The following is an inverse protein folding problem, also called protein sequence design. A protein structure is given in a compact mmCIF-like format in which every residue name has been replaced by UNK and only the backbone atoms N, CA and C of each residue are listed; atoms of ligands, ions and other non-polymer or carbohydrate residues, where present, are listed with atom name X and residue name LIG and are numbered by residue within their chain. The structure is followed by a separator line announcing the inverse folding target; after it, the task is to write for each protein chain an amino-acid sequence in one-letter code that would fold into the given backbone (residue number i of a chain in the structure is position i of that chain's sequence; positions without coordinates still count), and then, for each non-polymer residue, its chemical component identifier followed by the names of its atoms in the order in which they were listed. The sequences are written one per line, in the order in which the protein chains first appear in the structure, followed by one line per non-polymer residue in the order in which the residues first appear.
data_IF_583527247935
#
_entry.id   IF_583527247935
#
_cell.length_a   1.000
_cell.length_b   1.000
_cell.length_c   1.000
_cell.angle_alpha   90.00
_cell.angle_beta   90.00
_cell.angle_gamma   90.00
#
_symmetry.space_group_name_H-M   'P 1'
#
loop_
_entity.id
_entity.type
_entity.pdbx_description
1 polymer ?
#
# COMPACT_ATOMS: atom_id res chain seq x y z
N UNK A 1 14.59 13.19 -10.34
CA UNK A 1 15.21 13.21 -11.84
C UNK A 1 16.30 13.88 -11.88
N UNK A 2 15.96 15.13 -11.89
CA UNK A 2 17.03 15.80 -12.07
C UNK A 2 18.10 15.95 -11.43
N UNK A 3 18.26 15.65 -10.48
CA UNK A 3 19.66 15.84 -9.35
C UNK A 3 20.76 14.51 -9.98
N UNK A 4 19.68 13.34 -10.58
CA UNK A 4 20.63 12.08 -11.26
C UNK A 4 20.72 12.55 -12.39
N UNK A 5 20.33 13.25 -12.92
CA UNK A 5 20.95 13.53 -14.57
C UNK A 5 22.07 14.69 -14.33
N UNK A 6 22.15 15.28 -13.04
CA UNK A 6 22.86 16.63 -12.88
C UNK A 6 24.00 15.44 -12.37
N UNK A 7 24.01 14.48 -11.53
CA UNK A 7 24.90 13.36 -11.84
C UNK A 7 25.61 13.19 -12.08
N UNK A 8 24.86 12.48 -13.77
CA UNK A 8 25.60 11.46 -14.25
C UNK A 8 26.28 12.86 -15.70
N UNK A 9 26.54 13.85 -15.60
CA UNK A 9 27.05 15.03 -16.21
C UNK A 9 28.20 15.76 -15.51
N UNK A 10 28.09 15.66 -14.18
CA UNK A 10 28.96 15.76 -13.39
C UNK A 10 30.69 15.32 -13.40
N UNK A 11 31.13 13.68 -13.86
CA UNK A 11 31.92 13.45 -13.60
C UNK A 11 32.96 13.57 -15.47
N UNK A 12 31.76 14.46 -16.29
CA UNK A 12 32.45 15.30 -17.40
C UNK A 12 32.75 16.44 -17.16
N UNK A 13 32.38 17.28 -16.06
CA UNK A 13 32.36 19.05 -15.58
C UNK A 13 33.46 19.08 -15.15
N UNK A 14 34.12 18.12 -13.94
CA UNK A 14 34.88 18.47 -13.46
C UNK A 14 35.96 17.46 -13.28
N UNK A 15 37.46 17.78 -12.92
CA UNK A 15 38.69 16.97 -13.04
C UNK A 15 39.61 17.17 -12.00
N UNK A 16 38.84 16.80 -10.67
CA UNK A 16 39.56 17.21 -9.37
C UNK A 16 39.62 15.83 -8.31
N UNK A 17 40.45 15.78 -7.30
CA UNK A 17 40.15 14.43 -6.59
C UNK A 17 39.48 13.93 -5.78
N UNK A 18 38.54 15.14 -5.05
CA UNK A 18 37.70 14.85 -4.60
C UNK A 18 36.12 14.17 -5.43
N UNK A 19 36.25 13.63 -6.29
CA UNK A 19 34.66 12.98 -7.24
C UNK A 19 34.17 12.18 -6.73
N UNK A 20 34.59 11.18 -6.20
CA UNK A 20 33.89 10.00 -5.87
C UNK A 20 33.04 10.23 -4.52
N UNK A 21 33.26 11.16 -3.67
CA UNK A 21 32.18 10.88 -2.75
C UNK A 21 31.47 12.15 -2.96
N UNK A 22 31.51 13.25 -3.92
CA UNK A 22 30.35 14.53 -4.05
C UNK A 22 29.51 13.80 -5.08
N UNK A 23 29.86 12.58 -6.33
CA UNK A 23 29.26 11.81 -7.45
C UNK A 23 28.22 11.25 -5.98
N UNK A 24 29.10 10.33 -4.81
CA UNK A 24 27.93 9.38 -4.35
C UNK A 24 27.07 10.28 -3.92
N UNK A 25 27.35 11.25 -3.42
CA UNK A 25 26.34 11.76 -2.52
C UNK A 25 25.44 12.46 -3.30
N UNK A 26 25.27 13.12 -4.31
CA UNK A 26 24.91 13.15 -5.49
C UNK A 26 23.47 12.20 -5.66
N UNK A 27 24.10 11.05 -5.98
CA UNK A 27 23.48 10.24 -6.62
C UNK A 27 22.36 9.80 -5.29
N UNK A 28 22.93 9.52 -4.05
CA UNK A 28 22.02 8.62 -2.85
C UNK A 28 20.94 10.37 -2.65
N UNK A 29 21.14 11.41 -2.88
CA UNK A 29 20.48 12.15 -2.61
C UNK A 29 19.56 12.44 -3.89
N UNK A 30 19.54 12.04 -4.87
CA UNK A 30 18.62 12.11 -6.32
C UNK A 30 17.87 10.83 -6.26
N UNK A 31 18.64 9.42 -5.53
CA UNK A 31 17.46 8.01 -5.24
C UNK A 31 16.51 8.77 -3.74
N UNK A 32 17.41 9.02 -2.98
CA UNK A 32 16.14 9.63 -2.19
C UNK A 32 15.29 10.50 -2.33
N UNK A 33 15.29 11.42 -3.13
CA UNK A 33 14.17 12.69 -3.27
C UNK A 33 13.00 11.69 -4.23
N UNK A 34 13.81 11.25 -5.39
CA UNK A 34 12.90 10.31 -6.16
C UNK A 34 12.02 9.31 -5.98
N UNK A 35 12.81 8.67 -4.61
CA UNK A 35 11.53 7.56 -3.62
C UNK A 35 10.35 8.39 -2.86
N UNK A 36 10.98 9.28 -2.55
CA UNK A 36 10.04 10.43 -2.03
C UNK A 36 8.79 11.11 -2.49
N UNK A 37 9.16 11.93 -3.84
CA UNK A 37 8.45 11.86 -5.07
C UNK A 37 7.52 10.99 -5.15
N UNK A 38 7.73 9.79 -5.70
CA UNK A 38 6.68 8.64 -5.52
C UNK A 38 6.28 8.14 -4.82
N UNK A 39 6.58 7.95 -3.93
CA UNK A 39 5.83 7.67 -2.43
C UNK A 39 4.60 8.37 -1.83
N UNK A 40 5.15 9.95 -2.55
CA UNK A 40 4.10 10.89 -1.99
C UNK A 40 3.07 11.06 -3.44
N UNK A 41 3.04 10.68 -4.68
CA UNK A 41 2.50 10.97 -5.54
C UNK A 41 1.26 9.72 -5.47
N UNK A 42 2.17 8.01 -5.36
CA UNK A 42 1.65 7.19 -6.07
C UNK A 42 -0.02 6.76 -5.13
N UNK A 43 0.13 7.34 -4.25
CA UNK A 43 -1.25 6.97 -3.23
C UNK A 43 -2.56 7.84 -3.23
N UNK A 44 -1.88 9.04 -3.73
CA UNK A 44 -2.89 10.00 -4.07
C UNK A 44 -3.84 10.28 -5.36
N UNK A 45 -3.08 9.72 -6.23
CA UNK A 45 -3.20 10.06 -7.82
C UNK A 45 -4.66 9.13 -8.12
N UNK A 46 -4.44 7.47 -7.67
CA UNK A 46 -5.79 7.01 -8.03
C UNK A 46 -7.27 7.59 -6.99
N UNK A 47 -6.98 7.97 -5.83
CA UNK A 47 -8.24 8.39 -5.19
C UNK A 47 -8.68 10.15 -5.83
N UNK A 48 -7.41 10.27 -5.99
CA UNK A 48 -8.01 11.87 -6.65
C UNK A 48 -8.86 11.75 -7.99
N UNK A 49 -8.29 10.93 -8.83
CA UNK A 49 -8.85 10.73 -9.98
C UNK A 49 -10.25 10.29 -10.03
N UNK A 50 -10.28 9.29 -8.61
CA UNK A 50 -12.15 8.42 -8.57
C UNK A 50 -12.83 9.88 -8.02
N UNK A 51 -12.28 10.53 -7.33
CA UNK A 51 -13.02 11.68 -6.30
C UNK A 51 -13.63 13.01 -7.54
N UNK A 52 -13.52 12.69 -9.02
CA UNK A 52 -13.74 13.49 -10.05
C UNK A 52 -15.03 13.16 -10.45
N UNK A 53 -15.41 12.37 -10.07
CA UNK A 53 -16.68 11.23 -10.46
C UNK A 53 -17.65 11.15 -9.31
N UNK A 54 -19.02 11.43 -9.32
CA UNK A 54 -19.90 11.52 -8.23
C UNK A 54 -20.34 10.22 -8.70
N UNK A 55 -20.28 9.31 -7.52
CA UNK A 55 -21.05 8.06 -7.59
C UNK A 55 -22.42 8.10 -7.38
N UNK A 56 -23.03 8.72 -6.54
CA UNK A 56 -24.56 9.25 -6.80
C UNK A 56 -25.42 8.97 -7.85
N UNK A 57 -24.65 9.73 -9.42
CA UNK A 57 -25.21 9.43 -10.49
C UNK A 57 -24.37 8.53 -11.26
N UNK A 58 -25.47 7.33 -11.59
CA UNK A 58 -25.21 5.94 -12.45
C UNK A 58 -24.56 6.30 -13.98
N UNK A 59 -24.79 7.35 -14.33
CA UNK A 59 -23.98 7.48 -15.69
C UNK A 59 -22.33 7.96 -15.10
N UNK A 60 -21.98 9.10 -14.46
CA UNK A 60 -21.02 9.07 -14.20
C UNK A 60 -19.75 8.06 -13.33
N UNK A 61 -21.18 7.10 -12.76
CA UNK A 61 -20.41 5.64 -12.02
C UNK A 61 -19.82 4.92 -13.31
N UNK A 62 -20.51 4.80 -14.46
CA UNK A 62 -20.24 4.23 -15.47
C UNK A 62 -18.68 4.46 -16.06
N UNK A 63 -18.78 5.93 -16.26
CA UNK A 63 -17.81 6.41 -16.64
C UNK A 63 -17.01 6.23 -15.92
N UNK A 64 -16.38 6.34 -14.67
CA UNK A 64 -15.33 5.80 -13.63
C UNK A 64 -14.94 4.56 -13.66
N UNK A 65 -15.73 3.94 -14.42
CA UNK A 65 -15.08 2.56 -14.57
C UNK A 65 -14.40 2.21 -15.61
N UNK A 66 -14.77 3.37 -16.70
CA UNK A 66 -13.88 3.35 -17.99
C UNK A 66 -12.64 4.31 -17.58
N UNK A 67 -12.72 5.37 -16.79
CA UNK A 67 -11.60 5.91 -16.84
C UNK A 67 -10.72 5.36 -16.30
N UNK A 68 -11.28 4.18 -15.04
CA UNK A 68 -9.59 3.73 -14.38
C UNK A 68 -9.39 2.09 -15.54
N UNK A 69 -10.00 2.09 -16.46
CA UNK A 69 -9.78 1.01 -17.51
C UNK A 69 -8.48 1.68 -17.91
N UNK A 70 -9.01 3.02 -18.87
CA UNK A 70 -7.86 3.66 -19.08
C UNK A 70 -6.30 3.77 -18.71
N UNK A 71 -6.74 3.93 -17.31
CA UNK A 71 -5.84 4.25 -16.25
C UNK A 71 -4.90 3.16 -16.29
N UNK A 72 -5.17 2.32 -15.87
CA UNK A 72 -4.44 0.66 -15.88
C UNK A 72 -3.86 0.23 -17.13
N UNK A 73 -4.30 0.46 -18.31
CA UNK A 73 -3.92 0.42 -19.79
C UNK A 73 -2.56 0.99 -20.07
N UNK A 74 -2.72 2.64 -19.58
CA UNK A 74 -2.03 3.24 -20.04
C UNK A 74 -0.69 2.92 -19.27
N UNK A 75 -1.10 2.61 -18.01
CA UNK A 75 0.07 2.29 -17.36
C UNK A 75 0.93 1.10 -17.41
N UNK A 76 0.29 0.12 -18.03
CA UNK A 76 0.79 -1.02 -18.55
C UNK A 76 2.20 -0.59 -19.80
N UNK A 77 1.15 -0.09 -20.95
CA UNK A 77 2.03 0.17 -21.76
C UNK A 77 3.13 0.86 -21.05
N UNK A 78 3.03 2.17 -20.62
CA UNK A 78 4.13 2.78 -19.60
C UNK A 78 5.25 2.25 -19.08
N UNK A 79 4.86 0.75 -18.53
CA UNK A 79 5.81 0.02 -18.10
C UNK A 79 6.40 -0.23 -18.64
N UNK A 80 5.64 -1.13 -19.97
CA UNK A 80 6.46 -1.94 -20.89
C UNK A 80 7.32 -1.45 -21.49
N UNK A 81 7.26 -0.16 -21.71
CA UNK A 81 7.95 0.76 -22.64
C UNK A 81 9.58 1.48 -21.72
N UNK A 82 9.41 1.74 -20.51
CA UNK A 82 10.05 2.12 -19.52
C UNK A 82 11.36 0.50 -19.21
N UNK A 83 10.83 -0.50 -19.03
CA UNK A 83 11.31 -1.72 -18.88
C UNK A 83 12.56 -1.61 -20.17
N UNK A 84 11.45 -1.56 -21.63
CA UNK A 84 12.42 -1.69 -22.90
C UNK A 84 13.31 -0.71 -23.49
N UNK A 85 12.60 0.68 -23.62
CA UNK A 85 13.07 1.60 -24.26
C UNK A 85 14.14 2.58 -23.59
N UNK A 86 13.29 2.95 -22.48
CA UNK A 86 14.49 3.57 -21.45
C UNK A 86 15.90 2.95 -20.97
N UNK A 87 15.69 1.30 -20.80
CA UNK A 87 17.07 0.62 -20.88
C UNK A 87 17.71 0.18 -21.94
N UNK A 88 17.09 0.46 -23.43
CA UNK A 88 17.63 0.21 -24.14
C UNK A 88 18.46 1.77 -24.26
N UNK A 89 18.36 2.91 -24.26
CA UNK A 89 18.79 4.19 -24.46
C UNK A 89 19.63 4.28 -23.13
N UNK A 90 19.62 3.86 -21.53
CA UNK A 90 20.44 3.42 -20.61
C UNK A 90 21.77 3.03 -21.21
N UNK A 91 21.65 1.29 -21.52
CA UNK A 91 22.74 1.06 -22.25
C UNK A 91 23.61 1.28 -23.64
N UNK A 92 22.69 1.91 -24.07
CA UNK A 92 23.22 2.08 -25.73
C UNK A 92 23.52 3.63 -26.11
N UNK A 93 22.97 4.86 -25.21
CA UNK A 93 23.45 6.30 -25.51
C UNK A 93 23.82 6.66 -24.36
N UNK A 94 23.39 6.41 -23.31
CA UNK A 94 23.91 6.56 -21.70
C UNK A 94 23.08 7.25 -20.69
N UNK A 95 23.28 7.04 -19.18
CA UNK A 95 22.70 7.63 -18.44
C UNK A 95 22.28 8.81 -17.92
N UNK A 96 22.94 9.31 -19.11
CA UNK A 96 22.33 11.01 -18.89
C UNK A 96 21.06 11.42 -19.01
N UNK A 97 20.76 10.93 -20.58
CA UNK A 97 19.79 10.82 -21.30
C UNK A 97 18.43 9.91 -21.08
N UNK A 98 19.38 8.98 -20.95
CA UNK A 98 17.90 8.23 -19.78
C UNK A 98 17.07 8.43 -18.89
N UNK A 99 18.18 9.41 -17.89
CA UNK A 99 17.29 10.08 -16.81
C UNK A 99 16.63 11.66 -17.32
N UNK A 100 16.76 12.00 -18.39
CA UNK A 100 16.50 13.20 -18.65
C UNK A 100 15.12 12.91 -19.47
N UNK A 101 14.77 11.89 -20.14
CA UNK A 101 13.41 11.70 -20.94
C UNK A 101 12.47 11.41 -19.53
N UNK A 102 12.86 10.85 -18.71
CA UNK A 102 11.83 10.91 -17.93
C UNK A 102 11.55 12.29 -16.44
N UNK A 103 12.40 13.22 -16.45
CA UNK A 103 12.51 14.47 -16.47
C UNK A 103 11.96 15.30 -16.95
N UNK A 104 11.35 15.30 -18.61
CA UNK A 104 10.98 15.75 -19.06
C UNK A 104 9.52 15.78 -19.18
N UNK A 105 9.17 14.59 -19.21
CA UNK A 105 7.87 13.95 -19.39
C UNK A 105 7.13 14.23 -18.05
N UNK A 106 7.71 13.84 -16.67
CA UNK A 106 7.26 14.61 -15.70
C UNK A 106 6.89 15.62 -15.34
N UNK A 107 7.73 16.71 -15.92
CA UNK A 107 7.91 18.25 -15.75
C UNK A 107 7.01 18.54 -16.78
N UNK A 108 6.60 18.14 -17.74
CA UNK A 108 5.44 18.07 -18.37
C UNK A 108 4.38 17.58 -17.63
N UNK A 109 4.16 16.63 -17.25
CA UNK A 109 2.77 15.92 -16.55
C UNK A 109 2.39 17.22 -15.54
N UNK A 110 3.68 17.47 -14.74
CA UNK A 110 3.15 18.45 -13.85
C UNK A 110 2.78 19.52 -14.12
N UNK A 111 3.23 20.10 -15.23
CA UNK A 111 2.44 21.52 -15.75
C UNK A 111 0.93 21.57 -16.29
N UNK A 112 0.68 20.38 -17.40
CA UNK A 112 -0.30 19.71 -17.21
C UNK A 112 -1.33 19.87 -16.24
N UNK A 113 -1.00 19.31 -14.69
CA UNK A 113 -1.71 18.60 -13.67
C UNK A 113 -2.13 20.61 -13.51
N UNK A 114 -0.65 21.64 -13.13
CA UNK A 114 -0.96 22.72 -12.48
C UNK A 114 -2.33 23.63 -13.42
N UNK A 115 -2.02 23.18 -14.88
CA UNK A 115 -2.76 23.93 -15.79
C UNK A 115 -4.40 23.52 -15.12
N UNK A 116 -4.37 22.46 -15.08
CA UNK A 116 -5.69 21.51 -15.11
C UNK A 116 -6.40 21.91 -13.82
N UNK A 117 -6.15 22.60 -12.65
CA UNK A 117 -5.79 22.77 -11.31
C UNK A 117 -7.50 23.42 -11.58
N UNK A 118 -8.09 24.50 -12.12
CA UNK A 118 -9.26 24.91 -12.10
C UNK A 118 -11.03 24.18 -12.70
N UNK A 119 -10.04 22.64 -13.32
CA UNK A 119 -10.98 22.12 -13.49
C UNK A 119 -11.85 20.84 -12.35
N UNK A 120 -10.63 20.64 -11.58
CA UNK A 120 -10.52 19.62 -10.16
C UNK A 120 -11.75 19.49 -9.75
N UNK A 121 -12.86 18.87 -9.31
CA UNK A 121 -14.18 18.84 -8.10
C UNK A 121 -13.09 18.31 -7.07
N UNK A 122 -12.68 19.41 -5.84
CA UNK A 122 -11.86 18.67 -4.89
C UNK A 122 -13.12 19.09 -3.71
N UNK A 123 -13.23 17.52 -3.54
CA UNK A 123 -13.92 17.39 -2.05
C UNK A 123 -13.62 17.63 -0.62
N UNK A 124 -14.54 17.80 0.42
CA UNK A 124 -14.42 18.42 1.28
C UNK A 124 -13.17 17.38 2.27
N UNK A 125 -12.25 17.74 2.96
CA UNK A 125 -11.76 17.10 3.98
C UNK A 125 -12.24 16.02 5.10
N UNK A 126 -12.15 14.65 4.63
CA UNK A 126 -12.46 13.89 5.79
C UNK A 126 -11.61 13.89 6.75
N UNK A 127 -12.14 13.67 8.13
CA UNK A 127 -11.33 13.50 9.58
C UNK A 127 -10.18 12.11 8.92
N UNK A 128 -8.91 11.92 9.27
CA UNK A 128 -8.22 11.01 8.90
C UNK A 128 -8.03 9.93 9.65
N UNK A 129 -8.03 8.68 9.79
CA UNK A 129 -8.18 7.80 10.36
C UNK A 129 -6.94 7.76 11.32
N UNK A 130 -5.74 7.66 11.23
CA UNK A 130 -4.91 8.27 11.69
C UNK A 130 -4.91 9.20 12.56
N UNK A 131 -5.68 10.55 12.87
CA UNK A 131 -6.20 11.50 13.26
C UNK A 131 -6.86 11.11 14.69
N UNK A 132 -8.20 10.22 14.35
CA UNK A 132 -8.95 10.01 14.72
C UNK A 132 -8.25 8.38 15.48
N UNK A 133 -7.21 8.08 15.27
CA UNK A 133 -6.71 6.79 16.23
C UNK A 133 -6.12 7.43 17.22
N UNK A 134 -5.25 8.58 17.01
CA UNK A 134 -4.44 9.66 17.63
C UNK A 134 -5.10 9.83 18.96
N UNK A 135 -6.24 10.46 18.45
CA UNK A 135 -7.50 10.87 19.17
C UNK A 135 -7.90 10.61 20.37
N UNK A 136 -8.13 8.95 20.22
CA UNK A 136 -8.97 7.94 20.68
C UNK A 136 -8.09 7.34 21.93
N UNK A 137 -6.26 7.23 21.59
CA UNK A 137 -5.85 6.73 22.24
C UNK A 137 -4.94 7.69 23.26
N UNK A 138 -4.85 9.39 23.34
CA UNK A 138 -4.85 10.40 23.71
C UNK A 138 -5.83 10.84 24.75
N UNK A 139 -6.88 10.50 24.15
CA UNK A 139 -8.45 10.44 24.74
C UNK A 139 -8.61 9.34 25.94
N UNK A 140 -8.26 8.28 25.30
CA UNK A 140 -7.95 6.81 26.58
C UNK A 140 -7.11 7.41 27.60
N UNK A 141 -5.82 7.28 27.63
CA UNK A 141 -4.77 7.84 28.40
C UNK A 141 -5.46 9.06 29.61
N UNK A 142 -5.71 10.31 28.92
CA UNK A 142 -6.34 11.48 30.09
C UNK A 142 -7.13 10.85 30.50
N UNK A 143 -8.07 9.90 30.39
CA UNK A 143 -9.25 9.51 30.94
C UNK A 143 -8.94 8.07 32.04
N UNK A 144 -7.84 7.59 31.95
CA UNK A 144 -7.63 6.32 32.88
C UNK A 144 -7.68 6.39 33.77
N UNK A 145 -7.37 7.82 34.73
CA UNK A 145 -7.88 7.67 35.84
C UNK A 145 -9.68 7.59 36.54
N UNK A 146 -10.51 7.45 35.45
CA UNK A 146 -12.16 7.16 35.79
C UNK A 146 -12.25 5.87 35.56
N UNK A 147 -13.98 5.63 36.28
CA UNK A 147 -13.71 4.15 36.99
C UNK A 147 -14.63 3.83 35.53
N UNK A 148 -14.57 2.59 34.67
CA UNK A 148 -15.34 1.95 33.52
C UNK A 148 -16.90 1.99 34.39
N UNK A 149 -17.44 2.80 34.09
CA UNK A 149 -19.21 2.27 33.85
C UNK A 149 -19.38 1.08 33.16
N UNK A 150 -20.64 -0.26 34.54
CA UNK A 150 -20.72 -1.46 34.13
C UNK A 150 -21.99 -1.21 32.66
N UNK A 151 -22.68 -0.37 32.82
CA UNK A 151 -23.21 0.17 32.06
C UNK A 151 -23.06 0.61 30.85
N UNK A 152 -23.80 0.52 29.83
CA UNK A 152 -23.52 1.00 27.98
C UNK A 152 -24.04 2.47 27.89
N UNK A 153 -25.04 2.54 28.88
CA UNK A 153 -25.91 3.70 28.81
C UNK A 153 -25.40 5.32 28.94
N UNK A 154 -24.26 5.41 29.11
CA UNK A 154 -23.30 6.61 29.89
C UNK A 154 -22.54 7.03 28.79
N UNK A 155 -22.50 6.11 27.53
CA UNK A 155 -21.41 6.78 26.90
C UNK A 155 -21.86 7.43 25.59
N UNK A 156 -20.85 8.14 24.75
CA UNK A 156 -21.50 9.67 23.88
C UNK A 156 -21.70 8.92 22.56
N UNK A 157 -23.21 8.60 22.37
CA UNK A 157 -23.93 8.42 20.95
C UNK A 157 -23.73 9.64 20.03
N UNK A 158 -23.89 9.52 18.94
CA UNK A 158 -23.97 10.70 17.85
C UNK A 158 -25.46 10.57 18.01
N UNK A 159 -26.03 12.11 17.84
CA UNK A 159 -27.80 12.30 17.91
C UNK A 159 -27.58 11.49 16.15
N UNK A 160 -28.77 10.36 16.44
CA UNK A 160 -29.33 9.64 15.23
C UNK A 160 -30.36 10.89 14.58
N UNK A 161 -30.20 10.96 13.02
CA UNK A 161 -31.36 11.21 12.70
C UNK A 161 -31.90 10.23 12.34
N UNK A 162 -33.62 9.86 12.08
CA UNK A 162 -34.47 8.78 12.21
C UNK A 162 -34.02 7.73 11.33
N UNK A 163 -33.36 7.82 10.24
CA UNK A 163 -33.70 6.59 9.21
C UNK A 163 -31.69 5.88 9.22
N UNK A 164 -30.97 5.72 10.28
CA UNK A 164 -29.90 4.91 10.22
C UNK A 164 -29.96 4.23 11.55
N UNK A 165 -31.15 3.75 11.94
CA UNK A 165 -31.16 2.74 12.92
C UNK A 165 -30.28 0.89 12.50
N UNK A 166 -30.14 0.76 11.56
CA UNK A 166 -29.69 -0.44 11.44
C UNK A 166 -28.18 -0.84 11.61
N UNK A 167 -27.00 -0.15 11.62
CA UNK A 167 -25.90 0.10 11.79
C UNK A 167 -25.51 0.21 13.40
N UNK A 168 -26.13 -0.39 14.34
CA UNK A 168 -25.14 -0.75 15.26
C UNK A 168 -23.74 -0.96 15.88
N UNK A 169 -22.70 -0.73 15.89
CA UNK A 169 -21.52 -1.31 15.99
C UNK A 169 -21.67 -1.93 17.29
N UNK A 170 -21.67 -3.22 17.20
CA UNK A 170 -21.84 -4.12 18.10
C UNK A 170 -20.29 -3.85 19.43
N UNK A 171 -20.91 -3.67 20.43
CA UNK A 171 -20.11 -3.14 21.84
C UNK A 171 -19.01 -4.28 21.95
N UNK A 172 -17.72 -4.46 21.77
CA UNK A 172 -16.92 -5.70 22.24
C UNK A 172 -15.53 -5.40 23.76
N UNK A 173 -16.39 -6.62 24.17
CA UNK A 173 -15.85 -6.37 25.36
C UNK A 173 -14.32 -6.63 25.43
N UNK A 174 -13.36 -6.47 24.20
CA UNK A 174 -11.82 -6.83 24.08
C UNK A 174 -11.75 -5.44 24.20
N UNK A 175 -10.00 -4.81 25.05
CA UNK A 175 -9.64 -3.47 24.99
C UNK A 175 -10.64 -2.31 25.29
N UNK A 176 -10.86 -3.03 26.77
CA UNK A 176 -11.91 -2.12 27.61
C UNK A 176 -11.14 -0.44 28.66
N UNK A 177 -10.04 -0.47 28.34
CA UNK A 177 -9.44 0.74 28.76
C UNK A 177 -9.53 1.88 27.32
N UNK A 178 -10.16 1.44 26.33
CA UNK A 178 -10.31 2.03 24.95
C UNK A 178 -11.45 3.16 25.24
N UNK A 179 -12.43 2.91 26.02
CA UNK A 179 -14.01 2.64 26.64
C UNK A 179 -13.63 3.91 27.16
N UNK A 180 -12.47 4.25 28.12
CA UNK A 180 -12.47 5.42 28.81
C UNK A 180 -12.26 7.05 28.15
N UNK A 181 -12.20 6.45 26.50
CA UNK A 181 -11.82 7.64 25.66
C UNK A 181 -13.74 8.24 25.94
N UNK A 182 -14.64 7.51 25.74
CA UNK A 182 -15.35 7.79 25.40
C UNK A 182 -16.81 8.32 26.95
N UNK A 183 -16.48 8.30 27.94
CA UNK A 183 -16.53 8.73 28.92
C UNK A 183 -16.94 10.29 29.60
N UNK A 184 -18.11 10.44 29.30
CA UNK A 184 -18.06 11.67 29.69
C UNK A 184 -18.21 11.99 31.09
N UNK A 185 -17.02 12.72 31.14
CA UNK A 185 -16.51 13.44 32.06
C UNK A 185 -17.44 14.42 32.97
N UNK A 186 -17.99 14.13 34.92
CA UNK A 186 -18.84 15.08 35.02
C UNK A 186 -18.48 17.00 34.69
N UNK A 187 -17.33 16.37 34.84
CA UNK A 187 -16.74 18.48 34.54
C UNK A 187 -17.05 18.88 33.12
N UNK A 188 -17.54 17.61 32.36
CA UNK A 188 -17.80 18.31 30.85
C UNK A 188 -19.13 18.10 30.87
N UNK A 189 -20.08 17.54 31.56
CA UNK A 189 -21.59 17.79 31.77
C UNK A 189 -21.91 19.33 32.09
N UNK A 190 -20.92 19.73 33.10
CA UNK A 190 -20.94 21.08 33.82
C UNK A 190 -21.10 22.46 32.34
N UNK A 191 -20.22 22.15 31.34
CA UNK A 191 -20.12 22.80 30.33
C UNK A 191 -21.18 22.40 28.75
N UNK A 192 -22.25 22.46 29.08
CA UNK A 192 -23.13 22.77 28.08
C UNK A 192 -23.44 23.56 27.04
N UNK A 193 -22.84 23.50 25.99
CA UNK A 193 -22.74 24.65 25.47
C UNK A 193 -21.26 25.06 24.25
N UNK A 194 -20.00 24.38 25.17
CA UNK A 194 -18.86 24.58 24.51
C UNK A 194 -18.27 23.67 23.73
N UNK A 195 -18.08 23.31 22.40
CA UNK A 195 -17.62 22.71 21.64
C UNK A 195 -16.47 21.67 22.31
N UNK A 196 -16.91 20.31 22.80
CA UNK A 196 -16.05 20.09 23.45
C UNK A 196 -14.71 19.74 22.29
N UNK A 197 -13.34 19.53 22.38
CA UNK A 197 -12.61 19.09 21.92
C UNK A 197 -12.46 17.80 21.34
N UNK A 198 -12.42 17.08 19.95
CA UNK A 198 -11.84 15.88 20.01
C UNK A 198 -11.25 14.55 20.60
N UNK A 199 -9.93 15.54 21.04
CA UNK A 199 -8.80 14.95 21.82
C UNK A 199 -8.79 14.83 23.53
N UNK A 200 -10.42 15.31 23.83
CA UNK A 200 -10.98 14.77 25.27
C UNK A 200 -11.81 13.92 25.88
N UNK A 201 -12.65 14.05 24.89
CA UNK A 201 -13.93 13.20 24.21
C UNK A 201 -13.66 12.70 23.05
N UNK A 202 -14.60 11.40 23.08
CA UNK A 202 -14.80 10.63 21.57
C UNK A 202 -15.98 9.91 21.34
N UNK A 203 -16.34 10.07 20.20
CA UNK A 203 -17.29 8.99 19.66
C UNK A 203 -17.53 7.92 19.97
N UNK A 204 -18.25 6.65 20.87
CA UNK A 204 -18.15 5.22 20.55
C UNK A 204 -17.92 4.54 19.75
N UNK A 205 -18.34 4.77 18.17
CA UNK A 205 -17.80 4.26 16.99
C UNK A 205 -16.30 4.74 16.36
N UNK A 206 -15.98 5.63 17.03
CA UNK A 206 -14.72 6.02 16.95
C UNK A 206 -13.79 4.45 17.45
N UNK A 207 -14.21 4.41 19.14
CA UNK A 207 -13.40 3.59 20.00
C UNK A 207 -13.57 2.31 19.26
N UNK A 208 -14.64 2.11 19.09
CA UNK A 208 -14.91 0.52 18.31
C UNK A 208 -14.15 0.04 17.05
N UNK A 209 -14.04 1.23 16.32
CA UNK A 209 -13.17 1.17 15.00
C UNK A 209 -11.66 1.08 15.21
N UNK A 210 -10.90 1.63 16.34
CA UNK A 210 -9.45 1.86 16.88
C UNK A 210 -9.75 0.58 17.49
N UNK A 211 -11.05 -0.36 18.18
CA UNK A 211 -10.49 -1.54 18.97
C UNK A 211 -10.63 -2.41 17.70
N UNK A 212 -11.31 -2.27 16.47
CA UNK A 212 -11.34 -3.25 15.67
C UNK A 212 -9.87 -3.53 14.75
N UNK A 213 -9.07 -2.07 14.98
CA UNK A 213 -7.78 -1.94 14.41
C UNK A 213 -6.80 -2.91 15.22
N UNK A 214 -7.26 -3.10 16.50
CA UNK A 214 -6.23 -3.62 17.07
C UNK A 214 -6.17 -4.67 17.15
N UNK A 215 -7.77 -5.21 16.93
CA UNK A 215 -8.03 -6.49 16.99
C UNK A 215 -7.26 -7.63 15.73
N UNK A 216 -6.92 -6.36 15.11
CA UNK A 216 -7.33 -6.95 13.04
C UNK A 216 -5.15 -6.90 13.54
N UNK A 217 -4.81 -5.99 14.52
CA UNK A 217 -3.00 -5.81 14.65
C UNK A 217 -1.69 -7.44 14.62
N UNK A 218 -2.73 -8.15 15.55
CA UNK A 218 -1.51 -9.19 15.63
C UNK A 218 -1.72 -10.30 14.23
N UNK A 219 -3.27 -10.38 13.89
CA UNK A 219 -3.77 -10.63 12.42
C UNK A 219 -2.59 -10.47 11.29
N UNK A 220 -2.22 -9.26 11.34
CA UNK A 220 -1.83 -8.13 10.20
C UNK A 220 -0.47 -8.27 10.07
N UNK A 221 0.18 -8.37 11.23
CA UNK A 221 1.47 -8.76 12.28
C UNK A 221 2.04 -10.06 11.79
N UNK A 222 0.94 -11.11 12.24
CA UNK A 222 1.58 -12.68 11.53
C UNK A 222 1.05 -12.55 9.89
N UNK A 223 0.42 -12.40 9.24
CA UNK A 223 0.26 -12.20 8.21
C UNK A 223 2.12 -11.30 6.90
N UNK A 224 1.83 -10.27 7.79
CA UNK A 224 3.23 -9.22 7.67
C UNK A 224 4.31 -10.20 7.71
N UNK A 225 4.61 -11.01 8.87
CA UNK A 225 6.02 -11.70 8.76
C UNK A 225 5.81 -12.77 7.94
N UNK A 226 4.63 -13.03 7.56
CA UNK A 226 4.33 -14.31 6.84
C UNK A 226 4.71 -13.70 5.62
N UNK A 227 4.15 -12.72 4.84
CA UNK A 227 4.17 -12.14 3.43
C UNK A 227 6.36 -11.79 3.60
N UNK A 228 6.82 -11.27 4.53
CA UNK A 228 7.96 -10.94 4.80
C UNK A 228 8.81 -11.80 4.21
N UNK A 229 8.50 -12.95 5.16
CA UNK A 229 9.67 -14.03 5.05
C UNK A 229 9.49 -15.14 3.60
N UNK A 230 8.23 -15.02 3.10
CA UNK A 230 8.00 -15.34 1.75
C UNK A 230 8.67 -14.36 0.77
N UNK A 231 8.49 -13.13 0.78
CA UNK A 231 9.22 -12.36 -0.38
C UNK A 231 10.78 -12.60 -0.43
N UNK A 232 11.44 -13.36 -0.18
CA UNK A 232 12.76 -13.15 0.56
C UNK A 232 13.44 -14.83 0.38
N UNK A 233 12.07 -15.61 0.84
CA UNK A 233 12.65 -17.19 1.32
C UNK A 233 12.11 -18.03 0.17
N UNK A 234 12.79 -18.60 -0.48
CA UNK A 234 11.61 -19.91 -1.52
C UNK A 234 11.72 -20.76 -0.87
N UNK A 235 11.00 -21.51 -0.12
CA UNK A 235 10.78 -22.36 0.80
C UNK A 235 9.54 -22.71 1.40
N UNK A 236 8.85 -23.87 1.19
CA UNK A 236 7.93 -24.55 1.88
C UNK A 236 6.27 -24.06 2.13
N UNK A 237 5.06 -24.33 1.80
CA UNK A 237 4.42 -25.31 1.86
C UNK A 237 3.66 -26.00 0.78
N UNK A 238 3.70 -27.30 0.87
CA UNK A 238 3.19 -28.33 0.32
C UNK A 238 1.91 -29.07 0.50
N UNK A 239 1.68 -29.26 1.71
CA UNK A 239 1.05 -29.88 2.26
C UNK A 239 -0.23 -29.46 2.87
N UNK A 240 -1.09 -28.67 2.93
CA UNK A 240 -2.46 -27.82 3.43
C UNK A 240 -2.97 -27.84 2.44
N UNK A 241 -3.83 -27.65 1.39
CA UNK A 241 -4.34 -27.51 -0.19
C UNK A 241 -5.09 -28.76 -0.17
N UNK A 242 -4.62 -29.64 -0.64
CA UNK A 242 -5.19 -30.82 -0.98
C UNK A 242 -6.70 -31.11 -0.30
N UNK A 243 -6.43 -31.35 1.35
CA UNK A 243 -7.16 -31.93 1.92
C UNK A 243 -8.43 -30.93 2.44
N UNK A 244 -8.63 -29.88 1.91
CA UNK A 244 -9.69 -28.78 2.14
C UNK A 244 -10.36 -28.84 0.68
N UNK A 245 -10.22 -29.21 -0.28
CA UNK A 245 -10.14 -29.10 -1.21
C UNK A 245 -11.62 -30.41 -1.84
N UNK A 246 -11.65 -31.48 -0.62
CA UNK A 246 -12.52 -32.14 -1.00
C UNK A 246 -14.37 -32.24 -0.54
N UNK A 247 -14.35 -30.88 0.50
CA UNK A 247 -15.22 -30.51 1.56
C UNK A 247 -16.41 -29.27 0.64
N UNK A 248 -16.05 -28.41 0.09
CA UNK A 248 -16.58 -27.40 0.03
C UNK A 248 -16.72 -26.63 -1.28
N UNK A 249 -17.93 -27.21 -1.99
CA UNK A 249 -18.51 -26.96 -3.09
C UNK A 249 -19.21 -25.66 -3.62
N UNK A 250 -18.63 -24.47 -3.45
CA UNK A 250 -18.58 -22.92 -3.35
C UNK A 250 -18.67 -22.29 -4.65
N UNK A 251 -20.20 -21.72 -4.50
CA UNK A 251 -20.30 -20.22 -6.34
C UNK A 251 -19.29 -19.54 -6.25
N UNK A 252 -18.09 -19.48 -6.07
CA UNK A 252 -17.07 -17.50 -5.22
C UNK A 252 -16.18 -18.41 -6.20
N UNK A 253 -15.95 -18.72 -7.32
CA UNK A 253 -14.73 -19.63 -7.45
C UNK A 253 -13.71 -20.07 -6.60
N UNK A 254 -12.51 -19.10 -7.37
CA UNK A 254 -11.13 -19.35 -5.91
C UNK A 254 -11.32 -18.17 -4.84
N UNK A 255 -11.60 -19.19 -3.23
CA UNK A 255 -11.48 -18.02 -2.54
C UNK A 255 -10.28 -17.42 -1.73
N UNK A 256 -10.23 -16.07 -1.25
CA UNK A 256 -9.35 -15.50 -0.83
C UNK A 256 -8.19 -15.94 -0.55
N UNK A 257 -7.60 -17.16 0.03
CA UNK A 257 -7.07 -17.68 0.95
C UNK A 257 -6.03 -18.71 -0.43
N UNK A 258 -6.94 -19.08 -1.02
CA UNK A 258 -6.79 -19.56 -2.09
C UNK A 258 -6.00 -18.93 -3.27
N UNK A 259 -6.30 -18.20 -3.61
CA UNK A 259 -5.68 -17.42 -4.64
C UNK A 259 -4.43 -17.01 -3.99
N UNK A 260 -4.09 -16.62 -2.83
CA UNK A 260 -2.92 -16.01 -2.09
C UNK A 260 -1.87 -17.40 -1.95
N UNK A 261 -2.41 -18.62 -1.77
CA UNK A 261 -1.60 -19.89 -1.92
C UNK A 261 -1.13 -20.16 -2.92
N UNK A 262 -1.95 -20.26 -4.16
CA UNK A 262 -1.42 -20.02 -5.77
C UNK A 262 -0.09 -19.42 -6.06
N UNK A 263 -0.31 -17.83 -5.51
CA UNK A 263 0.50 -17.22 -6.23
C UNK A 263 1.90 -17.62 -5.43
N UNK A 264 2.17 -18.15 -4.24
CA UNK A 264 2.94 -18.05 -3.20
C UNK A 264 3.62 -19.29 -4.25
N UNK A 265 3.05 -20.27 -4.52
CA UNK A 265 3.38 -21.93 -5.03
C UNK A 265 3.95 -21.65 -5.94
N UNK A 266 3.85 -20.70 -7.06
CA UNK A 266 4.36 -20.36 -8.27
C UNK A 266 5.76 -19.56 -8.23
N UNK A 267 5.10 -18.44 -7.09
CA UNK A 267 6.54 -17.56 -6.83
C UNK A 267 7.70 -18.79 -6.63
N UNK A 268 6.92 -19.63 -5.55
CA UNK A 268 8.23 -20.55 -5.42
C UNK A 268 9.05 -21.56 -6.41
N UNK A 269 8.32 -22.13 -7.28
CA UNK A 269 8.97 -22.90 -8.21
C UNK A 269 8.88 -21.96 -9.41
N UNK A 270 8.98 -20.63 -9.64
CA UNK A 270 9.56 -19.59 -10.68
C UNK A 270 11.51 -19.88 -10.03
N UNK A 271 11.27 -19.42 -8.38
CA UNK A 271 12.17 -19.07 -8.03
C UNK A 271 13.51 -20.78 -7.84
N UNK A 272 12.84 -22.01 -7.78
CA UNK A 272 13.12 -22.76 -7.63
C UNK A 272 14.04 -23.06 -8.92
N UNK A 273 12.82 -23.16 -9.99
CA UNK A 273 13.79 -23.11 -11.69
C UNK A 273 14.94 -21.82 -12.13
N UNK A 274 14.57 -20.93 -11.34
CA UNK A 274 15.64 -19.99 -11.84
C UNK A 274 17.07 -20.29 -11.07
N UNK A 275 17.16 -20.93 -9.55
CA UNK A 275 18.25 -21.69 -9.27
C UNK A 275 19.06 -22.93 -9.90
N UNK A 276 18.13 -23.90 -10.53
CA UNK A 276 18.19 -24.64 -11.41
C UNK A 276 18.87 -24.53 -12.42
N UNK A 277 18.53 -23.05 -13.04
CA UNK A 277 18.88 -22.09 -14.11
C UNK A 277 20.16 -21.43 -13.93
N UNK A 278 20.66 -21.00 -12.97
CA UNK A 278 22.01 -20.72 -12.43
C UNK A 278 22.68 -22.17 -11.99
N UNK A 279 22.68 -22.79 -11.53
CA UNK A 279 23.55 -24.08 -11.30
C UNK A 279 23.57 -24.43 -13.16
N UNK A 280 23.02 -24.44 -13.81
CA UNK A 280 23.25 -24.90 -15.03
C UNK A 280 24.05 -23.84 -15.94
N UNK A 281 23.38 -22.94 -15.59
CA UNK A 281 24.68 -21.66 -16.23
C UNK A 281 26.16 -21.93 -15.94
N UNK A 282 26.62 -21.57 -14.50
CA UNK A 282 27.85 -22.25 -13.85
C UNK A 282 28.28 -23.11 -14.39
N UNK A 283 27.49 -24.04 -14.55
CA UNK A 283 28.34 -25.88 -15.00
C UNK A 283 28.66 -25.63 -16.34
N UNK A 284 27.58 -25.19 -17.65
CA UNK A 284 28.36 -24.64 -19.02
C UNK A 284 29.69 -23.97 -19.02
N UNK A 285 28.84 -22.67 -18.07
CA UNK A 285 30.15 -21.18 -18.09
C UNK A 285 31.79 -22.02 -17.60
N UNK A 286 32.02 -23.41 -16.92
CA UNK A 286 32.86 -23.71 -16.72
C UNK A 286 33.63 -24.33 -17.60
N UNK A 287 32.76 -24.88 -18.80
CA UNK A 287 33.09 -25.44 -20.03
C UNK A 287 33.28 -24.43 -21.23
N UNK A 288 32.96 -23.29 -21.49
CA UNK A 288 33.43 -22.35 -22.05
C UNK A 288 32.12 -22.00 -22.60
N UNK A 289 30.69 -22.76 -22.40
CA UNK A 289 29.49 -22.53 -23.46
C UNK A 289 28.29 -21.74 -22.62
N UNK A 290 28.50 -21.04 -23.84
CA UNK A 290 26.92 -19.85 -23.48
C UNK A 290 25.87 -20.46 -23.33
N UNK A 291 25.09 -19.69 -22.46
CA UNK A 291 23.80 -20.18 -22.33
C UNK A 291 23.02 -18.35 -22.59
N UNK A 292 21.70 -19.42 -23.12
CA UNK A 292 21.22 -17.93 -23.85
C UNK A 292 20.09 -17.72 -22.71
N UNK A 293 19.68 -16.16 -22.94
CA UNK A 293 18.98 -15.25 -21.88
C UNK A 293 17.55 -15.80 -22.06
N UNK A 294 16.85 -16.47 -23.18
CA UNK A 294 15.15 -17.07 -23.38
C UNK A 294 14.95 -17.92 -22.44
N UNK A 295 15.78 -18.60 -21.55
CA UNK A 295 15.72 -19.69 -20.75
C UNK A 295 15.17 -19.34 -19.20
N UNK A 296 15.58 -17.86 -19.20
CA UNK A 296 14.79 -17.14 -17.91
C UNK A 296 13.08 -16.79 -18.55
N UNK A 297 12.77 -16.37 -19.69
CA UNK A 297 11.47 -16.03 -20.05
C UNK A 297 10.59 -17.06 -19.51
N UNK A 298 10.56 -18.07 -19.29
CA UNK A 298 9.55 -19.17 -18.50
C UNK A 298 9.55 -18.95 -17.29
N UNK A 299 10.23 -18.51 -16.53
CA UNK A 299 10.21 -17.70 -15.15
C UNK A 299 9.90 -16.52 -15.07
N UNK A 300 10.33 -15.68 -15.38
CA UNK A 300 9.71 -14.31 -15.74
C UNK A 300 8.22 -14.19 -15.96
N UNK A 301 7.30 -14.76 -17.00
CA UNK A 301 6.12 -15.27 -17.00
C UNK A 301 5.50 -15.93 -16.00
N UNK A 302 5.82 -16.90 -15.23
CA UNK A 302 5.27 -17.56 -14.08
C UNK A 302 5.07 -16.71 -12.65
N UNK A 303 6.70 -15.94 -12.79
CA UNK A 303 6.44 -14.75 -11.74
C UNK A 303 5.77 -13.54 -11.79
N UNK A 304 5.14 -12.93 -13.00
CA UNK A 304 4.47 -12.28 -13.56
C UNK A 304 2.98 -13.11 -13.38
N UNK A 305 2.51 -14.12 -13.13
CA UNK A 305 1.39 -14.51 -12.80
C UNK A 305 1.14 -14.80 -11.36
N UNK A 306 1.99 -15.52 -10.72
CA UNK A 306 1.91 -15.20 -8.96
C UNK A 306 2.25 -14.18 -8.66
N UNK A 307 2.63 -12.99 -8.98
CA UNK A 307 2.52 -11.46 -8.51
C UNK A 307 1.06 -10.82 -8.61
N UNK A 308 0.37 -11.70 -9.86
CA UNK A 308 -1.13 -11.08 -9.84
C UNK A 308 -2.13 -11.89 -8.72
N UNK A 309 -1.94 -13.22 -8.73
CA UNK A 309 -2.68 -13.67 -8.13
C UNK A 309 -2.59 -13.38 -6.18
N UNK A 310 -1.05 -13.35 -6.19
CA UNK A 310 -1.14 -12.99 -4.82
C UNK A 310 -1.16 -11.52 -4.24
N UNK A 311 -0.84 -10.72 -5.48
CA UNK A 311 -1.50 -8.80 -5.38
C UNK A 311 -2.99 -8.73 -5.24
N UNK A 312 -3.76 -9.30 -5.74
CA UNK A 312 -5.22 -9.44 -5.67
C UNK A 312 -5.74 -10.35 -4.42
N UNK A 313 -5.17 -11.22 -4.30
CA UNK A 313 -5.58 -11.79 -3.12
C UNK A 313 -5.28 -11.18 -1.59
N UNK A 314 -4.08 -10.48 -1.81
CA UNK A 314 -3.80 -9.90 -0.39
C UNK A 314 -4.88 -8.71 -0.16
N UNK A 315 -5.04 -7.46 -1.55
CA UNK A 315 -6.28 -6.33 -1.78
C UNK A 315 -7.08 -6.51 -0.91
N UNK A 316 -7.98 -7.99 -1.66
CA UNK A 316 -9.33 -8.48 -1.10
C UNK A 316 -9.43 -8.72 0.20
N UNK A 317 -8.36 -10.07 0.85
CA UNK A 317 -8.46 -10.41 2.12
C UNK A 317 -8.20 -9.27 3.07
N UNK A 318 -7.26 -8.09 2.77
CA UNK A 318 -7.47 -6.66 3.67
C UNK A 318 -8.46 -5.66 3.42
N UNK A 319 -8.97 -5.73 2.00
CA UNK A 319 -10.70 -4.95 1.95
C UNK A 319 -11.78 -5.75 2.60
N UNK A 320 -11.86 -6.81 2.90
CA UNK A 320 -13.18 -7.37 3.78
C UNK A 320 -12.65 -7.55 4.85
N UNK A 321 -11.70 -7.31 5.29
CA UNK A 321 -11.46 -7.60 6.84
C UNK A 321 -11.21 -6.10 7.90
N UNK A 322 -11.15 -5.06 6.79
CA UNK A 322 -11.08 -3.75 7.29
C UNK A 322 -12.70 -2.90 7.67
N UNK A 323 -12.54 -2.09 8.58
CA UNK A 323 -13.88 -1.16 8.98
C UNK A 323 -13.71 -0.43 7.92
N UNK A 324 -14.90 0.18 7.00
CA UNK A 324 -15.11 0.75 5.99
C UNK A 324 -14.21 2.15 6.12
N UNK A 325 -13.79 3.03 7.08
CA UNK A 325 -13.66 4.26 7.36
C UNK A 325 -12.05 3.67 7.68
N UNK A 326 -11.71 2.70 7.53
CA UNK A 326 -10.10 2.55 7.84
C UNK A 326 -9.49 1.76 6.83
N UNK A 327 -9.79 1.08 5.36
CA UNK A 327 -9.24 0.81 4.88
C UNK A 327 -8.44 1.24 3.99
N UNK A 328 -7.93 2.42 3.88
CA UNK A 328 -6.94 3.54 3.54
C UNK A 328 -5.61 3.23 4.64
N UNK A 329 -6.06 2.82 5.63
CA UNK A 329 -4.63 2.45 6.34
C UNK A 329 -4.63 1.12 6.54
N UNK A 330 -5.18 0.19 6.21
CA UNK A 330 -4.62 -1.08 5.74
C UNK A 330 -4.01 -1.20 4.45
N UNK A 331 -4.37 -0.84 3.35
CA UNK A 331 -3.66 -0.42 2.23
C UNK A 331 -2.17 -0.06 2.91
N UNK A 332 -1.91 0.54 3.95
CA UNK A 332 -0.87 1.32 4.08
C UNK A 332 0.15 0.46 4.57
N UNK A 333 -0.32 -0.43 5.97
CA UNK A 333 0.25 -1.25 6.08
C UNK A 333 0.53 -2.25 5.41
N UNK A 334 -0.27 -2.77 4.32
CA UNK A 334 0.56 -3.61 3.08
C UNK A 334 1.76 -3.13 2.40
N UNK A 335 1.44 -1.68 2.12
CA UNK A 335 2.71 -1.04 2.06
C UNK A 335 4.19 -1.19 2.22
N UNK A 336 3.44 -1.41 3.73
CA UNK A 336 4.96 -0.91 4.94
C UNK A 336 5.35 -2.17 4.73
N UNK A 337 4.80 -3.09 4.79
CA UNK A 337 5.06 -4.78 4.66
C UNK A 337 5.97 -4.77 3.55
N UNK A 338 5.72 -4.63 2.10
CA UNK A 338 6.54 -4.31 1.08
C UNK A 338 7.96 -4.17 1.18
N UNK A 339 8.18 -2.72 1.94
CA UNK A 339 8.95 -1.86 2.36
C UNK A 339 10.15 -2.63 3.24
N UNK A 340 9.16 -3.29 4.21
CA UNK A 340 10.37 -3.87 5.33
C UNK A 340 11.00 -4.98 4.78
N UNK A 341 10.31 -5.84 3.85
CA UNK A 341 10.85 -6.99 2.97
C UNK A 341 11.93 -6.92 2.21
N UNK A 342 12.03 -5.53 1.49
CA UNK A 342 13.22 -5.05 0.55
C UNK A 342 14.08 -4.70 1.66
N UNK A 343 13.68 -3.96 3.38
CA UNK A 343 14.82 -4.15 4.16
C UNK A 343 15.76 -5.05 4.12
N UNK A 344 14.71 -6.33 4.51
CA UNK A 344 15.87 -7.37 5.25
C UNK A 344 16.28 -8.29 4.19
N UNK A 345 15.84 -7.66 2.82
CA UNK A 345 16.41 -8.23 1.74
C UNK A 345 17.79 -7.71 1.33
N UNK A 346 18.31 -6.38 2.14
CA UNK A 346 19.24 -5.77 1.37
C UNK A 346 20.44 -5.89 2.84
N UNK A 347 19.75 -6.31 3.98
CA UNK A 347 20.22 -6.48 5.47
C UNK A 347 21.16 -7.83 5.39
#
# INVERSE_FOLDING_TARGET
MLVLTVSTTLPWMMQSSNHGEIHRITVYVGLYLTALGNGGIKPCTSPFGADQFDITDTTERVKKGSFFNWFYFLNTIGSLLSTTVIIWVQDNVGWGIGFAIPMILTSLSFMVFIASRRMYRYKSKGESPMTTASQVVVAAARNRHLKLPEDCTTLHYPPSSPSEATFSVQHTTQFRFLDKAAIVSPSTQEKKGVATSPWRLCTLSHVEEVKMLLRLCPAWASLLVFFMITAQMSSTVIEQVPLARRATGEDRGLTQPQRLGVGLTLSTLAMAYLALLERNRLAKAAIGEAVSIMWQAPAYAVMGVSEVFTVIGMIELFYDRAPDNMRSLCTAFGQLAIAAGSYLNSA
#
